data_IF_721410697758
#
_entry.id   IF_721410697758
#
_cell.length_a   1.000
_cell.length_b   1.000
_cell.length_c   1.000
_cell.angle_alpha   90.00
_cell.angle_beta   90.00
_cell.angle_gamma   90.00
#
_symmetry.space_group_name_H-M   'P 1'
#
loop_
_entity.id
_entity.type
_entity.pdbx_description
1 polymer ?
#
# COMPACT_ATOMS: atom_id res chain seq x y z
N UNK A 1 -7.73 51.22 34.63
CA UNK A 1 -7.74 50.28 34.04
C UNK A 1 -6.39 50.03 33.67
N UNK A 2 -5.35 49.31 34.34
CA UNK A 2 -3.92 49.37 33.65
C UNK A 2 -4.10 47.89 32.99
N UNK A 3 -3.50 48.54 31.51
CA UNK A 3 -3.51 47.71 30.37
C UNK A 3 -2.08 46.96 30.88
N UNK A 4 -2.53 45.58 31.28
CA UNK A 4 -1.19 44.31 31.37
C UNK A 4 -0.61 44.11 30.14
N UNK A 5 0.69 44.92 29.38
CA UNK A 5 1.10 44.35 28.87
C UNK A 5 2.12 43.17 28.96
N UNK A 6 2.28 42.64 27.58
CA UNK A 6 3.05 41.10 27.61
C UNK A 6 4.21 41.90 27.76
N UNK A 7 5.19 40.13 29.33
CA UNK A 7 6.50 40.72 29.57
C UNK A 7 7.01 40.64 28.14
N UNK A 8 8.26 41.65 27.79
CA UNK A 8 9.26 41.63 26.80
C UNK A 8 9.88 40.47 26.12
N UNK A 9 10.20 39.65 27.50
CA UNK A 9 10.99 38.59 27.36
C UNK A 9 10.00 37.12 26.71
N UNK A 10 8.95 37.03 26.69
CA UNK A 10 8.05 36.34 25.46
C UNK A 10 7.50 36.87 24.26
N UNK A 11 7.92 37.46 24.16
CA UNK A 11 8.17 38.38 22.30
C UNK A 11 9.06 37.46 21.73
N UNK A 12 9.18 37.44 20.65
CA UNK A 12 10.00 36.88 19.87
C UNK A 12 10.88 38.21 19.52
N UNK A 13 11.99 38.31 19.09
CA UNK A 13 12.85 39.26 18.71
C UNK A 13 12.40 40.29 17.45
N UNK A 14 11.58 39.02 16.35
CA UNK A 14 11.64 39.11 15.16
C UNK A 14 10.30 39.84 14.59
N UNK A 15 9.26 39.04 15.17
CA UNK A 15 8.10 38.99 14.66
C UNK A 15 7.18 40.14 15.81
N UNK A 16 8.10 40.57 17.26
CA UNK A 16 6.93 41.04 18.17
C UNK A 16 5.74 40.14 18.63
N UNK A 17 5.75 38.91 18.67
CA UNK A 17 4.94 38.59 18.97
C UNK A 17 5.41 37.57 19.74
N UNK A 18 3.77 36.82 20.93
CA UNK A 18 3.91 36.06 21.57
C UNK A 18 4.76 34.58 21.24
N UNK A 19 6.11 34.16 21.53
CA UNK A 19 7.16 33.18 20.79
C UNK A 19 5.82 31.59 21.39
N UNK A 20 5.09 31.12 20.30
CA UNK A 20 4.85 29.83 20.66
C UNK A 20 6.08 28.83 20.63
N UNK A 21 6.89 28.60 19.82
CA UNK A 21 8.13 27.49 19.53
C UNK A 21 9.51 28.11 20.43
N UNK A 22 9.72 28.48 21.48
CA UNK A 22 11.01 29.80 21.76
C UNK A 22 12.10 28.69 21.56
N UNK A 23 12.84 29.09 20.76
CA UNK A 23 13.96 28.42 20.44
C UNK A 23 15.48 29.45 20.53
N UNK A 24 16.40 28.59 20.96
CA UNK A 24 17.62 29.86 21.00
C UNK A 24 19.12 29.21 20.22
N UNK A 25 19.63 30.61 19.99
CA UNK A 25 20.65 30.32 18.74
C UNK A 25 21.80 30.31 19.75
N UNK A 26 22.80 30.23 18.91
CA UNK A 26 24.20 29.99 19.72
C UNK A 26 25.09 31.52 20.56
N UNK A 27 24.27 32.37 19.90
CA UNK A 27 24.22 33.66 20.21
C UNK A 27 23.68 33.91 21.66
N UNK A 28 22.78 33.11 22.11
CA UNK A 28 22.08 33.52 23.80
C UNK A 28 20.69 33.75 23.11
N UNK A 29 20.39 34.47 22.20
CA UNK A 29 18.96 35.01 21.80
C UNK A 29 17.73 33.63 21.60
N UNK A 30 16.67 33.53 22.56
CA UNK A 30 15.70 32.86 21.97
C UNK A 30 14.67 33.76 21.02
N UNK A 31 14.10 33.08 19.87
CA UNK A 31 13.02 33.32 19.51
C UNK A 31 11.68 32.41 19.20
N UNK A 32 10.93 32.64 17.85
CA UNK A 32 9.90 31.86 17.76
C UNK A 32 10.81 31.13 16.15
N UNK A 33 10.54 29.89 16.55
CA UNK A 33 11.15 29.10 15.48
C UNK A 33 11.31 29.02 14.48
N UNK A 34 9.96 29.25 13.62
CA UNK A 34 9.52 29.56 12.39
C UNK A 34 9.63 30.69 11.74
N UNK A 35 9.83 32.13 13.23
CA UNK A 35 10.47 32.81 12.31
C UNK A 35 11.82 33.40 12.21
N UNK A 36 12.52 32.51 12.80
CA UNK A 36 14.27 31.96 13.09
C UNK A 36 14.60 31.26 11.91
N UNK A 37 13.52 30.23 11.78
CA UNK A 37 14.13 29.77 10.73
C UNK A 37 13.74 30.08 9.07
N UNK A 38 12.72 30.79 8.99
CA UNK A 38 12.26 31.61 8.01
C UNK A 38 13.94 32.84 8.04
N UNK A 39 14.31 33.80 8.60
CA UNK A 39 15.48 34.17 8.69
C UNK A 39 16.34 33.88 8.16
N UNK A 40 16.90 32.32 8.82
CA UNK A 40 18.00 31.64 8.42
C UNK A 40 18.21 30.98 6.79
N UNK A 41 16.84 31.00 6.51
CA UNK A 41 15.85 30.64 4.98
C UNK A 41 16.13 31.48 4.10
N UNK A 42 15.97 32.89 4.08
CA UNK A 42 16.29 34.17 3.22
C UNK A 42 17.41 34.20 3.19
N UNK A 43 18.04 34.71 4.03
CA UNK A 43 20.06 34.92 3.98
C UNK A 43 20.75 34.09 3.69
N UNK A 44 20.62 33.97 2.29
CA UNK A 44 21.41 33.16 1.18
C UNK A 44 22.65 32.87 1.16
N UNK A 45 23.21 34.24 1.78
CA UNK A 45 24.63 34.11 1.74
C UNK A 45 25.40 34.67 3.33
N UNK A 46 24.53 35.04 4.24
CA UNK A 46 25.05 34.93 5.69
C UNK A 46 24.49 34.88 6.59
N UNK A 47 24.70 33.50 7.50
CA UNK A 47 23.73 33.40 8.40
C UNK A 47 24.21 33.87 9.69
N UNK A 48 23.02 35.20 9.87
CA UNK A 48 23.51 35.87 11.08
C UNK A 48 22.33 35.88 12.06
N UNK A 49 22.75 36.19 13.20
CA UNK A 49 21.65 36.81 14.12
C UNK A 49 20.90 37.82 14.18
N UNK A 50 19.62 37.72 14.21
CA UNK A 50 19.01 39.23 13.92
C UNK A 50 19.00 40.18 14.82
N UNK A 51 18.99 39.99 15.68
CA UNK A 51 19.60 41.06 17.28
C UNK A 51 21.06 41.71 17.36
N UNK A 52 22.07 40.10 17.13
CA UNK A 52 23.38 40.96 17.94
C UNK A 52 23.87 40.97 16.70
N UNK A 53 23.53 40.50 15.27
CA UNK A 53 23.98 40.72 14.24
C UNK A 53 25.60 40.20 14.08
N UNK A 54 25.80 39.31 14.85
CA UNK A 54 26.70 37.95 14.68
C UNK A 54 26.36 36.61 13.32
N UNK A 55 27.73 36.58 13.20
CA UNK A 55 27.39 35.22 12.66
C UNK A 55 27.52 34.13 13.14
N UNK A 56 26.43 33.23 13.33
CA UNK A 56 26.19 31.71 13.65
C UNK A 56 27.35 31.19 13.10
N UNK A 57 27.85 30.44 14.26
CA UNK A 57 28.97 29.29 14.15
C UNK A 57 28.01 27.91 13.50
N UNK A 58 27.47 27.95 14.16
CA UNK A 58 26.19 26.71 13.79
C UNK A 58 24.58 27.34 13.88
N UNK A 59 23.67 26.44 12.97
CA UNK A 59 22.29 26.57 12.63
C UNK A 59 21.55 25.78 13.80
N UNK A 60 21.98 24.96 14.33
CA UNK A 60 21.63 24.27 15.45
C UNK A 60 20.50 25.38 16.39
N UNK A 61 19.18 24.82 16.45
CA UNK A 61 18.24 25.66 17.58
C UNK A 61 17.96 24.53 18.70
N UNK A 62 18.23 25.39 19.20
CA UNK A 62 18.15 24.75 20.96
C UNK A 62 17.19 25.02 21.60
N UNK A 63 15.63 24.37 21.69
CA UNK A 63 14.89 24.23 22.40
C UNK A 63 14.61 25.11 23.62
N UNK A 64 13.86 25.99 24.26
CA UNK A 64 14.11 26.77 25.10
C UNK A 64 12.93 26.47 26.53
N UNK A 65 12.99 24.91 26.83
CA UNK A 65 11.34 24.69 27.33
C UNK A 65 11.44 25.53 28.46
N UNK A 66 12.39 26.02 29.27
CA UNK A 66 12.15 26.83 30.62
C UNK A 66 11.16 28.16 30.10
N UNK A 67 11.69 28.54 29.14
CA UNK A 67 11.13 29.96 28.55
C UNK A 67 9.34 29.46 27.88
N UNK A 68 9.32 28.27 26.95
CA UNK A 68 8.22 27.73 26.36
C UNK A 68 7.19 27.70 27.99
N UNK A 69 7.73 26.79 29.46
CA UNK A 69 6.83 26.96 30.08
C UNK A 69 6.21 28.06 30.54
N UNK A 70 7.09 29.04 31.23
CA UNK A 70 7.00 30.08 31.83
C UNK A 70 5.86 31.53 30.77
N UNK A 71 5.73 30.75 29.39
CA UNK A 71 5.44 31.85 28.37
C UNK A 71 3.79 30.83 28.68
N UNK A 72 3.62 29.51 29.05
CA UNK A 72 2.52 28.98 28.69
C UNK A 72 1.70 29.12 30.28
N UNK A 73 2.63 29.53 31.33
CA UNK A 73 2.23 29.71 32.58
C UNK A 73 1.41 30.82 32.72
N UNK A 74 1.88 32.24 32.05
CA UNK A 74 1.60 33.77 32.12
C UNK A 74 0.55 33.84 31.27
N UNK A 75 0.02 33.01 29.94
CA UNK A 75 -1.07 32.76 29.13
C UNK A 75 -2.16 32.15 29.67
N UNK A 76 -2.25 31.22 30.70
CA UNK A 76 -2.90 30.14 31.67
C UNK A 76 -3.52 31.48 32.77
N UNK A 77 -2.29 32.29 33.44
CA UNK A 77 -2.96 33.23 34.37
C UNK A 77 -3.57 34.53 33.74
N UNK A 78 -3.41 34.74 32.65
CA UNK A 78 -4.55 35.82 32.13
C UNK A 78 -4.81 35.54 30.56
N UNK A 79 -6.08 34.12 30.74
CA UNK A 79 -7.02 33.87 30.23
C UNK A 79 -7.86 34.15 30.04
N UNK A 80 -8.52 34.91 30.62
CA UNK A 80 -9.55 36.41 30.46
C UNK A 80 -9.01 37.13 29.31
N UNK A 81 -8.73 37.67 29.02
CA UNK A 81 -8.12 38.36 27.86
C UNK A 81 -8.15 38.41 26.63
N UNK A 82 -9.05 37.34 26.26
CA UNK A 82 -9.35 36.88 24.74
C UNK A 82 -8.01 36.79 23.68
N UNK A 83 -7.05 36.39 24.21
CA UNK A 83 -5.97 35.36 23.64
C UNK A 83 -6.60 34.37 23.14
N UNK A 84 -6.22 33.61 21.67
CA UNK A 84 -6.75 32.75 21.60
C UNK A 84 -5.65 31.58 22.09
N UNK A 85 -6.62 30.60 23.04
CA UNK A 85 -6.02 29.54 24.38
C UNK A 85 -4.94 28.96 23.26
N UNK A 86 -3.57 29.03 23.05
CA UNK A 86 -2.80 28.20 22.14
C UNK A 86 -2.90 27.07 23.44
N UNK A 87 -3.45 25.69 23.20
CA UNK A 87 -3.33 24.84 23.36
C UNK A 87 -2.66 24.75 24.18
N UNK A 88 -2.57 24.31 25.54
CA UNK A 88 -2.29 23.65 27.01
C UNK A 88 -1.04 22.79 26.65
N UNK A 89 0.01 22.52 27.04
CA UNK A 89 1.11 21.28 26.91
C UNK A 89 0.15 19.48 27.09
N UNK A 90 0.20 19.58 25.76
CA UNK A 90 -0.83 18.88 25.22
C UNK A 90 -0.85 17.57 26.54
N UNK A 91 -1.96 16.93 27.22
CA UNK A 91 -1.90 16.13 28.19
C UNK A 91 -1.16 14.81 27.89
N UNK A 92 0.01 14.50 28.29
CA UNK A 92 0.46 13.07 27.77
C UNK A 92 -1.00 12.08 28.08
N UNK A 93 -1.42 12.11 26.87
CA UNK A 93 -2.53 10.82 26.67
C UNK A 93 -2.03 9.50 27.48
N UNK A 94 -2.71 9.43 28.91
CA UNK A 94 -2.26 8.58 29.48
C UNK A 94 -2.91 7.11 29.00
N UNK A 95 -2.46 6.10 29.40
CA UNK A 95 -2.91 4.40 28.57
C UNK A 95 -4.25 4.27 29.27
N UNK A 96 -4.25 4.47 30.62
CA UNK A 96 -5.26 4.27 31.33
C UNK A 96 -6.57 5.05 30.89
N UNK A 97 -6.36 6.26 30.36
CA UNK A 97 -7.62 7.35 29.85
C UNK A 97 -8.16 6.47 28.46
N UNK A 98 -7.12 5.98 27.24
CA UNK A 98 -7.80 5.11 26.35
C UNK A 98 -8.34 3.81 26.79
N UNK A 99 -7.54 3.46 27.80
CA UNK A 99 -8.48 2.09 27.91
C UNK A 99 -9.90 2.38 28.65
N UNK A 100 -9.88 3.25 29.53
CA UNK A 100 -11.83 3.63 29.89
C UNK A 100 -12.42 4.27 28.59
N UNK A 101 -12.07 4.92 27.65
CA UNK A 101 -12.52 4.88 26.42
C UNK A 101 -13.08 3.82 25.66
N UNK A 102 -11.69 2.82 25.33
CA UNK A 102 -12.65 1.73 25.02
C UNK A 102 -13.53 0.60 25.53
N UNK A 103 -13.32 0.81 27.31
CA UNK A 103 -14.52 -0.22 28.03
C UNK A 103 -15.96 0.74 28.25
N UNK A 104 -16.01 1.54 28.27
CA UNK A 104 -17.26 2.65 27.68
C UNK A 104 -17.82 2.54 26.31
N UNK A 105 -16.99 2.11 25.56
CA UNK A 105 -17.21 2.01 23.95
C UNK A 105 -17.59 0.49 23.93
N UNK A 106 -16.84 -0.20 24.35
CA UNK A 106 -17.36 -1.87 24.50
C UNK A 106 -18.79 -1.61 25.06
N UNK A 107 -19.14 -1.30 26.13
CA UNK A 107 -20.02 -1.24 27.22
C UNK A 107 -21.61 -0.37 25.93
N UNK A 108 -21.18 0.90 25.64
CA UNK A 108 -22.14 1.59 24.99
C UNK A 108 -22.25 1.46 23.74
N UNK A 109 -22.90 0.91 22.86
CA UNK A 109 -22.63 1.04 21.37
C UNK A 109 -22.78 2.51 20.65
N UNK A 110 -23.71 3.48 21.19
CA UNK A 110 -23.81 5.07 20.99
C UNK A 110 -22.32 5.76 21.18
N UNK A 111 -21.43 5.29 21.77
CA UNK A 111 -20.59 6.12 21.93
C UNK A 111 -19.69 5.64 20.98
N UNK A 112 -19.54 4.58 20.73
CA UNK A 112 -18.78 3.85 19.41
C UNK A 112 -18.23 4.78 18.30
N UNK A 113 -18.90 5.76 18.03
CA UNK A 113 -18.38 6.41 16.74
C UNK A 113 -17.69 7.15 17.05
N UNK A 114 -17.93 7.97 18.23
CA UNK A 114 -17.04 9.19 18.92
C UNK A 114 -16.26 8.66 19.35
N UNK A 115 -15.99 7.05 20.02
CA UNK A 115 -14.65 6.74 20.62
C UNK A 115 -13.93 6.78 18.92
N UNK A 116 -14.03 5.67 18.07
CA UNK A 116 -13.45 5.61 16.64
C UNK A 116 -12.92 7.14 16.29
N UNK A 117 -13.95 8.59 16.24
CA UNK A 117 -13.29 9.45 15.70
C UNK A 117 -12.35 10.44 16.75
N UNK A 118 -12.32 9.78 18.59
CA UNK A 118 -10.95 10.25 19.15
C UNK A 118 -10.26 9.39 18.71
N UNK A 119 -9.99 8.07 19.06
CA UNK A 119 -9.24 7.28 18.02
C UNK A 119 -8.13 7.91 17.15
N UNK A 120 -8.95 8.19 16.16
CA UNK A 120 -8.42 8.44 15.03
C UNK A 120 -7.75 9.86 15.25
N UNK A 121 -8.46 11.19 15.81
CA UNK A 121 -7.70 12.66 16.24
C UNK A 121 -6.03 11.66 17.10
N UNK A 122 -6.18 11.05 18.28
CA UNK A 122 -5.43 10.28 18.64
C UNK A 122 -3.98 9.95 18.04
N UNK A 123 -4.25 8.95 16.56
CA UNK A 123 -3.84 8.51 16.77
C UNK A 123 -2.91 9.46 15.63
N UNK A 124 -3.19 10.37 14.65
CA UNK A 124 -2.81 11.42 14.22
C UNK A 124 -2.25 12.55 14.89
N UNK A 125 -2.14 12.94 16.05
CA UNK A 125 -0.97 14.04 16.73
C UNK A 125 0.51 13.08 16.94
N UNK A 126 0.39 11.84 17.37
CA UNK A 126 1.55 11.75 17.50
C UNK A 126 2.22 10.47 17.38
N UNK A 127 3.36 9.72 16.88
CA UNK A 127 3.72 8.13 16.66
C UNK A 127 3.55 7.67 18.22
N UNK A 128 4.23 8.23 19.16
CA UNK A 128 4.39 8.13 20.80
C UNK A 128 2.84 7.79 21.01
N UNK A 129 1.81 8.40 20.78
CA UNK A 129 0.15 7.94 20.89
C UNK A 129 -0.22 7.09 19.59
N UNK A 130 0.29 6.46 19.00
CA UNK A 130 -0.13 5.17 17.93
C UNK A 130 0.82 4.16 19.18
N UNK A 131 2.11 4.08 19.47
CA UNK A 131 2.30 3.12 20.24
C UNK A 131 1.64 2.94 21.70
N UNK A 132 0.94 4.08 22.45
CA UNK A 132 -0.30 4.18 23.60
C UNK A 132 -1.06 3.47 23.03
N UNK A 133 -1.68 3.70 21.95
CA UNK A 133 -2.98 3.04 21.46
C UNK A 133 -3.11 1.83 21.18
N UNK A 134 -1.64 1.03 20.95
CA UNK A 134 -1.62 -0.21 20.69
C UNK A 134 -1.25 -0.99 21.70
N UNK A 135 -0.62 -0.18 23.11
CA UNK A 135 -0.46 -1.28 24.30
C UNK A 135 -1.70 -1.04 25.40
N UNK A 136 -2.88 0.10 24.97
CA UNK A 136 -4.34 0.02 25.22
C UNK A 136 -5.10 -1.28 24.42
N UNK A 137 -4.73 -1.51 23.71
CA UNK A 137 -5.50 -3.11 22.93
C UNK A 137 -6.43 -2.01 21.91
N UNK A 138 -6.04 -0.85 21.55
CA UNK A 138 -6.92 -0.54 20.28
C UNK A 138 -6.99 -1.09 19.29
N UNK A 139 -6.27 -1.87 18.67
CA UNK A 139 -6.55 -3.04 17.52
C UNK A 139 -7.15 -4.07 17.62
N UNK A 140 -7.26 -4.77 18.82
CA UNK A 140 -8.47 -5.69 19.43
C UNK A 140 -9.85 -4.99 19.32
N UNK A 141 -10.05 -3.78 20.06
CA UNK A 141 -11.22 -3.49 19.88
C UNK A 141 -11.64 -2.79 18.81
N UNK A 142 -11.07 -2.31 17.70
CA UNK A 142 -11.07 -2.11 16.67
C UNK A 142 -11.60 -3.36 15.45
N UNK A 143 -10.73 -4.40 15.93
CA UNK A 143 -11.29 -5.91 15.28
C UNK A 143 -12.27 -6.21 15.94
N UNK A 144 -12.88 -6.29 17.15
CA UNK A 144 -14.03 -6.82 17.66
C UNK A 144 -15.30 -5.37 16.97
N UNK A 145 -14.79 -4.43 17.17
CA UNK A 145 -15.92 -3.39 16.65
C UNK A 145 -16.17 -3.74 15.03
N UNK A 146 -15.28 -3.62 14.41
CA UNK A 146 -15.58 -4.64 12.75
C UNK A 146 -16.46 -5.64 12.54
N UNK A 147 -16.50 -7.10 13.55
CA UNK A 147 -17.70 -7.64 13.23
C UNK A 147 -19.16 -7.00 13.94
N UNK A 148 -19.43 -5.78 14.08
CA UNK A 148 -20.74 -5.54 14.30
C UNK A 148 -21.17 -5.35 12.89
N UNK A 149 -22.16 -5.66 12.45
CA UNK A 149 -22.93 -5.65 10.67
C UNK A 149 -23.16 -4.35 10.64
N UNK A 150 -22.59 -3.14 10.96
CA UNK A 150 -22.80 -1.70 10.31
C UNK A 150 -21.48 -1.58 9.62
N UNK A 151 -21.80 -1.18 8.29
CA UNK A 151 -20.51 -0.75 7.06
C UNK A 151 -19.94 0.40 7.72
N UNK A 152 -20.56 1.44 7.94
CA UNK A 152 -20.53 2.57 8.38
C UNK A 152 -19.33 2.48 9.41
N UNK A 153 -19.61 1.71 10.76
CA UNK A 153 -18.11 1.71 11.81
C UNK A 153 -17.30 0.53 11.32
N UNK A 154 -17.98 -0.39 10.89
CA UNK A 154 -16.76 -1.18 10.20
C UNK A 154 -15.19 -0.30 9.25
N UNK A 155 -15.99 0.84 8.42
CA UNK A 155 -15.15 1.58 7.44
C UNK A 155 -13.97 2.80 8.33
N UNK A 156 -15.15 3.24 9.66
CA UNK A 156 -14.72 4.24 10.41
C UNK A 156 -13.40 3.67 10.92
N UNK A 157 -13.59 2.18 11.65
CA UNK A 157 -12.94 0.95 12.47
C UNK A 157 -11.53 0.88 11.35
N UNK A 158 -12.00 0.27 9.70
CA UNK A 158 -10.58 -0.04 9.08
C UNK A 158 -9.93 1.60 9.14
N UNK A 159 -10.90 2.52 8.75
CA UNK A 159 -9.48 3.42 8.67
C UNK A 159 -8.98 3.74 9.86
N UNK A 160 -8.97 3.65 11.04
CA UNK A 160 -8.06 4.14 11.99
C UNK A 160 -6.85 2.66 12.29
N UNK A 161 -7.76 1.75 12.26
CA UNK A 161 -6.73 0.54 12.15
C UNK A 161 -5.72 0.81 10.95
N UNK A 162 -5.83 1.20 9.81
CA UNK A 162 -4.72 0.91 8.77
C UNK A 162 -3.43 2.39 9.46
N UNK A 163 -4.44 3.28 9.85
CA UNK A 163 -3.76 4.42 10.31
C UNK A 163 -2.27 4.03 11.72
N UNK A 164 -2.95 2.94 12.22
CA UNK A 164 -2.56 2.62 13.49
C UNK A 164 -1.26 1.24 13.21
N UNK A 165 -0.99 1.61 11.55
CA UNK A 165 -0.46 0.82 11.00
C UNK A 165 -0.21 -0.95 12.22
N UNK A 166 -0.62 -1.71 12.17
CA UNK A 166 -0.70 -3.15 13.68
C UNK A 166 0.46 -3.72 13.05
N UNK A 167 1.36 -4.14 14.07
CA UNK A 167 2.68 -4.91 13.76
C UNK A 167 1.99 -6.13 13.32
N UNK A 168 2.88 -7.03 12.72
CA UNK A 168 2.77 -8.65 11.80
C UNK A 168 2.52 -9.37 13.51
N UNK A 169 2.95 -9.29 14.47
CA UNK A 169 2.66 -10.20 15.72
C UNK A 169 1.15 -9.66 16.32
N UNK A 170 0.76 -8.30 16.30
CA UNK A 170 -0.68 -8.05 16.34
C UNK A 170 -1.28 -9.10 15.07
N UNK A 171 -1.22 -8.61 14.14
CA UNK A 171 -2.01 -9.21 13.06
C UNK A 171 -1.84 -10.88 13.04
N UNK A 172 -0.76 -11.77 13.27
CA UNK A 172 -0.91 -13.02 13.54
C UNK A 172 -1.68 -13.42 14.71
N UNK A 173 -1.55 -12.94 15.84
CA UNK A 173 -2.89 -12.57 16.73
C UNK A 173 -4.19 -12.56 16.91
N UNK A 174 -4.43 -12.08 15.72
CA UNK A 174 -5.77 -11.40 15.46
C UNK A 174 -5.84 -12.85 13.95
N UNK A 175 -5.29 -12.73 13.68
CA UNK A 175 -5.84 -13.88 12.58
C UNK A 175 -5.62 -15.20 13.07
N UNK A 176 -4.88 -15.90 14.15
CA UNK A 176 -4.99 -17.18 14.82
C UNK A 176 -6.37 -17.35 16.10
N UNK A 177 -6.89 -16.47 16.34
CA UNK A 177 -8.05 -15.86 17.74
C UNK A 177 -9.14 -16.15 16.79
N UNK A 178 -9.31 -14.94 15.60
CA UNK A 178 -10.43 -14.53 15.27
C UNK A 178 -10.51 -14.66 14.13
N UNK A 179 -9.64 -15.09 13.02
CA UNK A 179 -9.23 -14.85 11.63
C UNK A 179 -9.96 -14.85 10.74
N UNK A 180 -10.89 -15.98 11.03
CA UNK A 180 -12.08 -16.16 9.98
C UNK A 180 -13.14 -14.97 9.96
N UNK A 181 -13.43 -14.71 11.15
CA UNK A 181 -14.56 -13.52 11.06
C UNK A 181 -14.35 -12.12 11.19
N UNK A 182 -12.48 -11.49 11.46
CA UNK A 182 -11.89 -10.83 10.94
C UNK A 182 -11.52 -10.79 9.26
N UNK A 183 -11.41 -12.15 8.74
CA UNK A 183 -11.38 -11.63 7.48
C UNK A 183 -12.93 -11.42 6.52
N UNK A 184 -13.74 -12.04 7.41
CA UNK A 184 -15.08 -12.08 6.69
C UNK A 184 -15.45 -10.64 6.81
N UNK A 185 -15.27 -9.57 8.23
CA UNK A 185 -15.52 -8.15 8.14
C UNK A 185 -14.94 -7.44 6.84
N UNK A 186 -13.32 -7.94 6.95
CA UNK A 186 -12.97 -7.11 6.10
C UNK A 186 -13.29 -7.33 4.43
N UNK A 187 -13.97 -8.45 4.03
CA UNK A 187 -14.11 -8.64 2.98
C UNK A 187 -16.10 -7.80 2.84
N UNK A 188 -16.71 -8.00 3.49
CA UNK A 188 -18.04 -6.96 3.53
C UNK A 188 -17.53 -5.62 3.84
N UNK A 189 -16.54 -4.62 4.14
CA UNK A 189 -15.99 -3.70 3.05
C UNK A 189 -15.66 -3.35 2.36
N UNK A 190 -14.81 -4.78 1.82
CA UNK A 190 -14.41 -4.78 0.19
C UNK A 190 -15.74 -4.58 -0.70
N UNK A 191 -16.54 -5.49 -0.09
CA UNK A 191 -18.03 -5.14 -0.87
C UNK A 191 -18.89 -4.07 -0.86
N UNK A 192 -19.29 -3.44 0.64
CA UNK A 192 -20.42 -2.66 0.30
C UNK A 192 -19.22 -1.10 0.70
N UNK A 193 -18.38 -0.95 1.08
CA UNK A 193 -17.33 -0.12 1.38
C UNK A 193 -17.08 1.04 0.03
N UNK A 194 -17.45 2.50 0.40
CA UNK A 194 -16.69 3.47 -0.40
C UNK A 194 -15.22 3.31 -0.87
N UNK A 195 -14.50 3.63 -1.74
CA UNK A 195 -13.66 3.63 -3.01
C UNK A 195 -12.08 3.63 -1.72
N UNK A 196 -11.99 4.75 -0.55
CA UNK A 196 -10.78 4.77 0.57
C UNK A 196 -10.89 3.66 1.15
N UNK A 197 -12.27 3.43 2.02
CA UNK A 197 -12.12 2.01 2.75
C UNK A 197 -11.99 0.61 2.24
N UNK A 198 -12.17 0.83 0.83
CA UNK A 198 -11.95 -0.76 0.11
C UNK A 198 -10.59 -0.58 -0.21
N UNK A 199 -9.83 0.27 -0.66
CA UNK A 199 -8.48 0.94 -0.77
C UNK A 199 -7.23 0.43 0.92
N UNK A 200 -8.16 0.78 1.55
CA UNK A 200 -7.25 0.45 3.34
C UNK A 200 -7.16 -0.85 3.86
N UNK A 201 -8.52 -1.70 3.42
CA UNK A 201 -9.12 -2.88 3.69
C UNK A 201 -8.22 -3.91 2.65
N UNK A 202 -7.94 -3.32 1.14
CA UNK A 202 -7.03 -4.23 0.84
C UNK A 202 -6.16 -4.41 1.17
N UNK A 203 -5.00 -2.68 1.62
CA UNK A 203 -3.89 -3.26 1.66
C UNK A 203 -3.86 -3.64 3.78
N UNK A 204 -4.71 -3.88 4.53
CA UNK A 204 -4.74 -4.53 5.89
C UNK A 204 -4.94 -6.24 5.50
N UNK A 205 -5.87 -6.77 4.62
CA UNK A 205 -5.74 -7.86 4.17
C UNK A 205 -4.52 -8.62 3.55
N UNK A 206 -3.87 -7.68 2.84
CA UNK A 206 -2.83 -8.24 2.75
C UNK A 206 -1.89 -8.26 3.32
N UNK A 207 -1.62 -7.88 4.38
CA UNK A 207 -0.93 -7.72 5.65
C UNK A 207 -1.22 -8.72 6.27
N UNK A 208 -3.12 -9.09 6.67
CA UNK A 208 -3.07 -10.06 7.17
C UNK A 208 -2.91 -11.43 6.95
N UNK A 209 -2.94 -11.75 5.63
CA UNK A 209 -2.00 -13.18 5.09
C UNK A 209 -1.40 -13.38 5.03
N UNK A 210 -0.32 -12.01 4.60
CA UNK A 210 1.37 -12.48 4.69
C UNK A 210 1.59 -12.96 6.09
N UNK A 211 0.75 -12.50 7.63
CA UNK A 211 1.28 -13.39 8.64
C UNK A 211 0.41 -14.67 9.15
N UNK A 212 -0.20 -15.18 8.13
CA UNK A 212 -1.51 -16.22 7.82
C UNK A 212 -0.69 -17.40 8.50
N UNK A 213 -1.32 -18.59 9.11
CA UNK A 213 -0.95 -19.79 9.03
C UNK A 213 -0.72 -20.67 7.48
N UNK A 214 0.05 -21.87 7.67
CA UNK A 214 -0.05 -22.64 5.99
C UNK A 214 -1.64 -23.38 6.03
N UNK A 215 -2.30 -23.90 7.11
CA UNK A 215 -3.74 -24.24 7.44
C UNK A 215 -5.24 -23.26 6.66
N UNK A 216 -4.25 -22.00 7.27
CA UNK A 216 -5.47 -20.66 6.93
C UNK A 216 -5.07 -20.47 5.49
N UNK A 217 -3.53 -20.46 4.96
CA UNK A 217 -3.69 -20.20 3.39
C UNK A 217 -4.02 -21.44 2.22
N UNK A 218 -4.55 -22.48 2.83
CA UNK A 218 -4.75 -23.71 1.92
C UNK A 218 -6.18 -23.48 2.41
N UNK A 219 -7.01 -22.88 3.12
CA UNK A 219 -8.53 -22.91 3.82
C UNK A 219 -8.88 -21.62 3.08
N UNK A 220 -8.25 -20.62 2.29
CA UNK A 220 -9.07 -19.71 2.10
C UNK A 220 -9.68 -19.58 0.94
N UNK A 221 -11.27 -18.91 1.01
CA UNK A 221 -12.65 -18.69 0.28
C UNK A 221 -12.64 -18.48 -0.80
N UNK A 222 -13.43 -19.37 -1.75
CA UNK A 222 -13.62 -18.29 -3.28
C UNK A 222 -14.20 -16.91 -2.92
N UNK A 223 -15.13 -16.14 -2.17
CA UNK A 223 -15.67 -14.86 -2.06
C UNK A 223 -14.02 -14.35 -1.57
N UNK A 224 -12.71 -14.52 -0.86
CA UNK A 224 -11.30 -13.85 -1.27
C UNK A 224 -10.93 -13.37 -2.04
N UNK A 225 -11.25 -14.23 -3.28
CA UNK A 225 -10.48 -13.77 -4.74
C UNK A 225 -11.59 -13.18 -5.66
N UNK A 226 -12.53 -13.13 -5.18
CA UNK A 226 -14.14 -12.22 -5.95
C UNK A 226 -13.53 -11.01 -5.47
N UNK A 227 -13.24 -10.26 -4.18
CA UNK A 227 -13.06 -9.59 -3.96
C UNK A 227 -11.99 -8.95 -4.24
N UNK A 228 -10.42 -9.66 -4.35
CA UNK A 228 -9.66 -8.83 -4.90
C UNK A 228 -9.77 -8.69 -6.25
N UNK A 229 -10.37 -9.40 -7.01
CA UNK A 229 -10.37 -9.56 -8.56
C UNK A 229 -11.75 -8.28 -8.67
N UNK A 230 -12.34 -8.28 -7.98
CA UNK A 230 -12.80 -6.87 -7.54
C UNK A 230 -12.41 -5.54 -7.41
N UNK A 231 -11.29 -5.58 -6.77
CA UNK A 231 -10.67 -4.43 -6.50
C UNK A 231 -9.53 -4.25 -7.81
N UNK A 232 -9.49 -5.42 -8.54
CA UNK A 232 -8.20 -5.20 -9.68
C UNK A 232 -8.97 -4.52 -10.44
N UNK A 233 -10.29 -4.90 -10.94
CA UNK A 233 -11.07 -4.77 -12.09
C UNK A 233 -11.79 -3.32 -11.83
N UNK A 234 -12.14 -2.84 -10.84
CA UNK A 234 -12.66 -1.10 -10.59
C UNK A 234 -11.59 -0.47 -10.47
N UNK A 235 -9.88 -1.24 -10.19
CA UNK A 235 -9.01 0.08 -10.55
C UNK A 235 -8.55 1.40 -9.75
N UNK A 236 -9.29 0.76 -8.07
CA UNK A 236 -9.67 2.04 -7.08
C UNK A 236 -8.60 3.00 -6.68
N UNK A 237 -7.36 2.46 -6.33
CA UNK A 237 -6.18 3.05 -6.42
C UNK A 237 -4.45 2.40 -7.58
N UNK A 238 -3.68 3.01 -7.48
CA UNK A 238 -2.71 2.15 -7.81
C UNK A 238 -2.17 1.41 -6.63
N UNK A 239 -2.43 1.64 -5.45
CA UNK A 239 -1.70 1.51 -4.14
C UNK A 239 -2.07 -0.08 -3.70
N UNK A 240 -3.69 0.30 -4.27
CA UNK A 240 -4.91 -1.34 -3.76
C UNK A 240 -4.82 -1.96 -4.86
N UNK A 241 -4.36 -1.85 -5.74
CA UNK A 241 -4.29 -2.58 -6.69
C UNK A 241 -3.06 -3.07 -6.94
N UNK A 242 -1.93 -2.49 -7.04
CA UNK A 242 -0.35 -3.44 -6.16
C UNK A 242 -0.77 -4.72 -5.27
N UNK A 243 -1.60 -3.97 -4.02
CA UNK A 243 -1.79 -4.64 -3.26
C UNK A 243 -2.59 -6.15 -3.09
N UNK A 244 -3.36 -5.72 -4.07
CA UNK A 244 -4.38 -6.87 -4.37
C UNK A 244 -3.98 -7.92 -4.98
N UNK A 245 -2.84 -7.55 -6.29
CA UNK A 245 -1.88 -8.30 -7.12
C UNK A 245 -1.24 -8.98 -6.28
N UNK A 246 -0.39 -8.61 -5.64
CA UNK A 246 0.72 -8.96 -4.58
C UNK A 246 -0.16 -10.27 -3.71
N UNK A 247 -1.24 -9.99 -3.21
CA UNK A 247 -2.25 -11.02 -2.24
C UNK A 247 -2.28 -12.21 -3.39
N UNK A 248 -2.97 -12.16 -4.70
CA UNK A 248 -2.95 -13.02 -5.55
C UNK A 248 -1.98 -13.74 -5.86
N UNK A 249 -1.02 -13.22 -6.55
CA UNK A 249 0.23 -14.07 -6.37
C UNK A 249 0.77 -14.77 -5.12
N UNK A 250 0.86 -14.47 -3.99
CA UNK A 250 0.63 -15.25 -2.80
C UNK A 250 -0.28 -16.23 -2.34
N UNK A 251 -1.47 -16.08 -2.25
CA UNK A 251 -2.65 -17.26 -2.40
C UNK A 251 -2.40 -17.94 -3.11
N UNK A 252 -2.08 -17.82 -4.52
CA UNK A 252 -1.92 -18.89 -5.92
C UNK A 252 -0.70 -19.18 -5.69
N UNK A 253 0.05 -19.32 -4.83
CA UNK A 253 1.03 -20.30 -4.56
C UNK A 253 0.60 -21.79 -3.85
N UNK A 254 -0.60 -21.55 -3.22
CA UNK A 254 -1.24 -22.77 -2.89
C UNK A 254 -1.99 -23.42 -4.13
N UNK A 255 -2.03 -25.26 -4.56
CA UNK A 255 -2.69 -25.55 -5.99
C UNK A 255 -4.29 -25.14 -5.64
N UNK A 256 -4.91 -25.71 -4.65
CA UNK A 256 -6.40 -25.11 -4.76
C UNK A 256 -7.17 -23.94 -5.07
N UNK A 257 -5.97 -22.79 -4.53
CA UNK A 257 -6.17 -21.12 -4.50
C UNK A 257 -5.92 -20.73 -5.89
N UNK A 258 -5.57 -21.45 -6.71
CA UNK A 258 -5.21 -20.98 -8.18
C UNK A 258 -6.71 -21.78 -8.87
N UNK A 259 -7.31 -22.73 -8.47
CA UNK A 259 -8.30 -22.83 -9.39
C UNK A 259 -9.69 -22.41 -9.02
N UNK A 260 -9.69 -21.98 -7.58
CA UNK A 260 -10.52 -20.37 -7.40
C UNK A 260 -10.57 -19.38 -7.46
N UNK A 261 -9.45 -18.60 -7.81
CA UNK A 261 -8.84 -18.00 -8.51
C UNK A 261 -9.56 -17.52 -9.63
N UNK A 262 -9.05 -18.46 -10.41
CA UNK A 262 -9.58 -18.79 -11.97
C UNK A 262 -11.14 -18.83 -12.38
N UNK A 263 -11.98 -19.05 -11.64
CA UNK A 263 -13.31 -19.11 -11.31
C UNK A 263 -14.19 -18.15 -11.36
N UNK A 264 -13.10 -16.82 -10.51
CA UNK A 264 -13.87 -15.87 -10.24
C UNK A 264 -13.46 -14.77 -11.15
N UNK A 265 -13.02 -15.61 -11.95
CA UNK A 265 -12.34 -14.48 -13.53
C UNK A 265 -11.14 -13.59 -13.24
N UNK A 266 -10.08 -14.34 -12.70
CA UNK A 266 -8.76 -14.04 -12.32
C UNK A 266 -7.87 -13.44 -13.75
N UNK A 267 -8.10 -15.05 -14.65
CA UNK A 267 -7.51 -14.78 -15.81
C UNK A 267 -8.17 -13.63 -16.77
N UNK A 268 -9.43 -13.63 -16.78
CA UNK A 268 -9.98 -12.37 -17.40
C UNK A 268 -9.78 -11.48 -17.60
N UNK A 269 -9.84 -11.09 -16.00
CA UNK A 269 -9.67 -9.50 -15.55
C UNK A 269 -7.64 -9.05 -15.48
N UNK A 270 -6.93 -9.90 -15.42
CA UNK A 270 -5.77 -9.67 -15.43
C UNK A 270 -5.55 -9.78 -17.36
N UNK A 271 -5.99 -10.25 -18.12
CA UNK A 271 -5.75 -10.07 -19.57
C UNK A 271 -6.21 -8.83 -19.89
N UNK A 272 -7.49 -8.25 -19.53
CA UNK A 272 -7.88 -6.97 -19.70
C UNK A 272 -7.31 -5.93 -19.15
N UNK A 273 -6.97 -6.18 -18.09
CA UNK A 273 -5.73 -4.78 -17.56
C UNK A 273 -4.43 -5.06 -18.14
N UNK A 274 -3.82 -6.16 -18.42
CA UNK A 274 -2.71 -6.11 -19.46
C UNK A 274 -2.94 -5.18 -21.11
N UNK A 275 -4.33 -5.12 -21.47
CA UNK A 275 -4.14 -4.36 -22.77
C UNK A 275 -3.87 -3.20 -22.69
N UNK A 276 -4.33 -2.45 -21.40
CA UNK A 276 -4.15 -0.81 -21.15
C UNK A 276 -2.85 -0.38 -20.59
N UNK A 277 -2.51 -1.13 -19.62
CA UNK A 277 -1.23 -1.03 -18.54
C UNK A 277 0.21 -0.77 -19.01
N UNK A 278 0.61 0.67 -19.04
CA UNK A 278 1.97 1.30 -19.54
C UNK A 278 3.15 0.70 -18.34
N UNK A 279 2.53 1.00 -17.09
CA UNK A 279 3.52 1.00 -16.01
C UNK A 279 4.34 -0.28 -15.63
N UNK A 280 5.31 -0.24 -15.63
CA UNK A 280 6.39 -1.65 -15.62
C UNK A 280 6.37 -2.57 -15.03
N UNK A 281 6.01 -2.00 -13.69
CA UNK A 281 6.02 -2.83 -12.38
C UNK A 281 4.75 -3.83 -12.45
N UNK A 282 3.22 -2.41 -12.34
CA UNK A 282 2.24 -3.27 -12.54
C UNK A 282 2.28 -4.37 -13.68
N UNK A 283 2.90 -3.98 -15.06
CA UNK A 283 2.92 -5.41 -16.05
C UNK A 283 3.90 -6.33 -15.29
N UNK A 284 4.55 -6.18 -14.69
CA UNK A 284 5.42 -7.74 -13.84
C UNK A 284 4.78 -8.21 -13.12
N UNK A 285 3.86 -7.61 -11.93
CA UNK A 285 3.01 -7.99 -11.08
C UNK A 285 2.09 -8.96 -11.84
N UNK A 286 1.30 -8.77 -13.23
CA UNK A 286 0.36 -8.93 -13.32
C UNK A 286 0.72 -10.38 -14.56
N UNK A 287 2.09 -9.93 -15.17
CA UNK A 287 2.26 -11.67 -15.89
C UNK A 287 3.13 -12.59 -14.73
N UNK A 288 3.22 -11.76 -13.02
CA UNK A 288 3.44 -13.07 -12.49
C UNK A 288 2.80 -13.45 -11.99
N UNK A 289 1.47 -13.17 -11.64
CA UNK A 289 -0.26 -13.52 -11.57
C UNK A 289 -0.96 -14.71 -12.51
N UNK A 290 -0.71 -14.26 -13.53
CA UNK A 290 -0.62 -15.23 -14.40
C UNK A 290 -0.03 -15.93 -14.52
N UNK A 291 1.14 -15.98 -14.45
CA UNK A 291 2.00 -17.09 -14.77
C UNK A 291 1.45 -18.09 -13.80
N UNK A 292 0.76 -17.92 -12.43
CA UNK A 292 0.84 -18.47 -11.01
C UNK A 292 -0.50 -19.35 -11.72
N UNK A 293 -1.84 -18.40 -12.35
CA UNK A 293 -2.68 -19.04 -12.63
C UNK A 293 -3.16 -20.06 -13.56
N UNK A 294 -2.09 -19.99 -14.58
CA UNK A 294 -1.55 -20.79 -15.74
C UNK A 294 -0.54 -21.89 -15.24
N UNK A 295 -0.38 -22.01 -14.29
CA UNK A 295 0.03 -22.93 -13.05
C UNK A 295 -1.21 -24.21 -13.13
N UNK A 296 -2.17 -24.39 -13.43
CA UNK A 296 -3.48 -25.37 -13.43
C UNK A 296 -4.03 -25.56 -15.20
N UNK A 297 -4.97 -26.41 -14.62
CA UNK A 297 -5.37 -26.93 -16.34
C UNK A 297 -6.46 -25.65 -17.09
N UNK A 298 -7.28 -25.26 -15.85
CA UNK A 298 -8.47 -24.23 -16.24
C UNK A 298 -7.98 -22.99 -16.18
N UNK A 299 -7.01 -22.53 -15.56
CA UNK A 299 -6.03 -21.39 -16.10
C UNK A 299 -5.61 -21.31 -17.32
N UNK A 300 -5.01 -22.34 -17.85
CA UNK A 300 -4.42 -22.04 -19.33
C UNK A 300 -5.71 -21.90 -20.20
N UNK A 301 -6.78 -22.58 -20.11
CA UNK A 301 -7.81 -22.88 -20.82
C UNK A 301 -8.55 -21.73 -20.94
N UNK A 302 -8.97 -20.85 -19.47
CA UNK A 302 -9.02 -19.80 -19.79
C UNK A 302 -8.25 -18.87 -20.81
N UNK A 303 -7.23 -18.46 -20.02
CA UNK A 303 -6.36 -17.78 -21.28
C UNK A 303 -6.41 -17.96 -22.75
N UNK A 304 -6.28 -18.98 -22.98
CA UNK A 304 -6.26 -19.70 -24.39
C UNK A 304 -7.97 -19.22 -25.13
N UNK A 305 -8.74 -19.43 -24.41
CA UNK A 305 -10.42 -18.72 -24.61
C UNK A 305 -10.32 -17.34 -24.45
N UNK A 306 -9.90 -17.13 -24.11
CA UNK A 306 -9.68 -15.13 -24.10
C UNK A 306 -9.08 -14.90 -25.66
N UNK A 307 -9.78 -14.45 -26.25
CA UNK A 307 -9.59 -13.34 -27.69
C UNK A 307 -7.96 -13.07 -28.06
N UNK A 308 -8.03 -12.07 -27.06
CA UNK A 308 -6.64 -11.09 -26.68
C UNK A 308 -6.09 -11.97 -25.51
N UNK A 309 -5.96 -13.23 -25.40
CA UNK A 309 -5.28 -14.08 -23.90
C UNK A 309 -3.57 -14.13 -24.67
N UNK A 310 -3.24 -14.94 -25.61
CA UNK A 310 -2.27 -15.45 -26.46
C UNK A 310 -0.95 -14.26 -26.30
N UNK A 311 -2.07 -13.30 -27.24
CA UNK A 311 -1.84 -11.80 -27.75
C UNK A 311 -1.01 -10.67 -27.56
N UNK A 312 -1.80 -11.12 -25.65
CA UNK A 312 -1.18 -9.97 -24.50
C UNK A 312 0.15 -10.35 -23.56
N UNK A 313 -0.21 -11.75 -24.02
CA UNK A 313 0.90 -12.19 -22.98
C UNK A 313 2.15 -12.07 -24.27
N UNK A 314 2.03 -12.28 -25.49
CA UNK A 314 3.16 -12.71 -26.34
C UNK A 314 3.67 -10.70 -26.65
N UNK A 315 2.47 -9.76 -26.49
CA UNK A 315 2.96 -8.78 -26.69
C UNK A 315 3.72 -8.05 -25.86
N UNK A 316 3.71 -8.44 -24.56
CA UNK A 316 4.66 -7.92 -23.37
C UNK A 316 6.25 -8.29 -23.03
N UNK A 317 6.55 -9.61 -24.18
CA UNK A 317 7.61 -10.17 -24.03
C UNK A 317 8.45 -9.14 -24.95
N UNK A 318 9.99 -8.70 -24.34
CA UNK A 318 10.98 -7.72 -25.12
C UNK A 318 10.36 -6.41 -24.95
N UNK A 319 9.31 -6.01 -24.58
CA UNK A 319 8.37 -4.68 -24.49
C UNK A 319 8.67 -4.02 -23.16
N UNK A 320 8.63 -4.60 -21.76
CA UNK A 320 8.43 -4.49 -20.80
C UNK A 320 9.46 -4.45 -20.29
N UNK A 321 9.99 -5.61 -19.69
CA UNK A 321 11.56 -6.30 -18.74
C UNK A 321 11.61 -7.09 -19.11
N UNK A 322 12.90 -7.34 -18.62
CA UNK A 322 13.73 -9.03 -18.62
C UNK A 322 12.72 -9.85 -17.67
N UNK A 323 11.97 -9.40 -16.57
CA UNK A 323 10.95 -10.30 -15.51
C UNK A 323 9.83 -10.97 -16.06
N UNK A 324 9.64 -9.43 -16.67
CA UNK A 324 8.20 -9.92 -17.84
C UNK A 324 8.31 -10.60 -19.20
N UNK A 325 9.59 -10.64 -20.09
CA UNK A 325 9.59 -11.43 -21.12
C UNK A 325 10.25 -12.94 -20.32
N UNK A 326 11.00 -13.41 -18.97
CA UNK A 326 10.91 -14.78 -18.16
C UNK A 326 9.65 -15.43 -18.08
N UNK A 327 8.60 -14.24 -17.57
CA UNK A 327 7.12 -14.61 -17.57
C UNK A 327 5.98 -14.75 -18.52
N UNK A 328 6.32 -14.05 -19.44
CA UNK A 328 5.39 -14.20 -21.09
C UNK A 328 6.12 -15.66 -21.70
N UNK A 329 7.22 -16.11 -21.69
CA UNK A 329 7.88 -16.89 -22.24
C UNK A 329 7.50 -18.30 -21.59
N UNK A 330 7.62 -18.16 -19.75
CA UNK A 330 6.86 -19.48 -19.36
C UNK A 330 5.86 -19.65 -19.55
N UNK A 331 4.75 -18.97 -19.39
CA UNK A 331 3.07 -18.83 -19.96
C UNK A 331 3.03 -19.33 -21.24
N UNK A 332 3.45 -19.04 -22.55
CA UNK A 332 3.79 -19.37 -23.33
C UNK A 332 3.90 -20.74 -23.42
N UNK A 333 5.18 -21.02 -22.72
CA UNK A 333 5.63 -22.70 -22.91
C UNK A 333 4.65 -23.58 -22.19
N UNK A 334 4.39 -23.29 -20.98
CA UNK A 334 2.86 -23.87 -20.30
C UNK A 334 2.32 -24.11 -21.41
N UNK A 335 0.94 -23.33 -22.46
CA UNK A 335 0.27 -23.36 -23.04
C UNK A 335 0.96 -24.59 -24.19
N UNK A 336 1.85 -24.51 -24.69
CA UNK A 336 2.23 -25.49 -25.61
C UNK A 336 2.93 -27.03 -25.10
N UNK A 337 3.11 -26.95 -23.72
CA UNK A 337 3.19 -28.09 -23.24
C UNK A 337 2.00 -29.09 -22.74
N UNK A 338 1.20 -28.06 -22.79
CA UNK A 338 -0.58 -29.00 -21.83
C UNK A 338 -1.97 -28.65 -21.99
N UNK A 339 -1.50 -27.24 -23.28
CA UNK A 339 -2.66 -27.18 -23.68
C UNK A 339 -3.09 -27.30 -25.50
N UNK A 340 -2.04 -27.66 -26.11
CA UNK A 340 -1.46 -27.16 -27.54
C UNK A 340 -2.56 -28.17 -28.27
N UNK A 341 -3.24 -27.54 -28.82
CA UNK A 341 -4.17 -27.84 -30.21
C UNK A 341 -3.91 -27.02 -30.95
N UNK A 342 -4.29 -27.95 -32.34
CA UNK A 342 -4.12 -27.33 -33.94
C UNK A 342 -4.55 -26.15 -33.75
N UNK A 343 -5.23 -25.68 -33.32
CA UNK A 343 -5.92 -24.48 -33.24
C UNK A 343 -5.33 -23.65 -32.90
N UNK A 344 -4.82 -23.76 -31.38
CA UNK A 344 -4.07 -22.92 -30.63
C UNK A 344 -3.07 -22.63 -31.25
N UNK A 345 -1.92 -23.71 -31.72
CA UNK A 345 -1.02 -23.49 -32.46
C UNK A 345 -0.74 -22.57 -33.39
N UNK A 346 -1.71 -22.70 -33.94
CA UNK A 346 -2.26 -21.73 -35.45
C UNK A 346 -2.36 -20.44 -35.07
N UNK A 347 -3.17 -19.89 -34.13
CA UNK A 347 -3.51 -18.81 -33.47
C UNK A 347 -2.09 -17.86 -32.56
N UNK A 348 -1.30 -19.02 -32.19
CA UNK A 348 0.29 -18.51 -32.06
C UNK A 348 0.66 -17.83 -32.76
N UNK A 349 0.43 -18.54 -33.89
CA UNK A 349 1.68 -18.00 -35.26
C UNK A 349 0.58 -16.88 -35.90
N UNK A 350 -0.38 -16.83 -35.75
CA UNK A 350 -1.10 -15.73 -36.38
C UNK A 350 -1.14 -14.10 -35.37
N UNK A 351 -1.22 -14.61 -34.28
CA UNK A 351 -0.87 -13.42 -33.34
C UNK A 351 0.95 -13.00 -32.87
N UNK A 352 1.73 -13.74 -33.63
CA UNK A 352 3.13 -13.28 -33.49
C UNK A 352 4.10 -13.72 -32.67
N UNK A 353 2.99 -14.48 -31.52
CA UNK A 353 3.85 -14.82 -30.31
C UNK A 353 5.02 -16.10 -30.81
N UNK A 354 4.71 -16.59 -31.94
CA UNK A 354 5.79 -17.52 -32.46
C UNK A 354 6.87 -16.77 -32.73
N UNK A 355 6.93 -15.84 -33.44
CA UNK A 355 8.02 -14.77 -34.02
C UNK A 355 8.40 -14.27 -32.74
N UNK A 356 8.11 -13.99 -31.59
CA UNK A 356 8.35 -13.15 -30.68
C UNK A 356 9.36 -14.33 -29.91
N UNK A 357 9.05 -15.51 -29.48
CA UNK A 357 10.02 -16.68 -28.93
C UNK A 357 10.85 -16.84 -30.10
N UNK A 358 11.12 -16.59 -31.44
CA UNK A 358 12.76 -16.43 -32.18
C UNK A 358 13.19 -15.15 -31.98
N UNK A 359 12.93 -14.16 -31.94
CA UNK A 359 13.21 -12.85 -31.23
C UNK A 359 14.17 -13.05 -29.82
N UNK A 360 13.34 -13.55 -29.01
CA UNK A 360 13.99 -13.91 -27.48
C UNK A 360 15.35 -15.10 -27.90
N UNK A 361 15.29 -15.48 -28.69
CA UNK A 361 16.58 -16.47 -29.34
C UNK A 361 17.62 -15.45 -29.08
N UNK A 362 17.57 -14.58 -30.22
CA UNK A 362 18.64 -13.63 -30.76
C UNK A 362 18.88 -12.41 -29.81
N UNK A 363 17.96 -11.98 -28.73
CA UNK A 363 18.69 -10.69 -27.68
C UNK A 363 19.66 -11.35 -26.63
N UNK A 364 20.44 -10.58 -26.55
CA UNK A 364 21.43 -10.90 -25.80
C UNK A 364 21.10 -10.47 -24.27
N UNK A 365 20.93 -11.66 -23.18
CA UNK A 365 20.13 -11.69 -21.58
C UNK A 365 19.09 -12.82 -21.65
N UNK A 366 18.71 -12.99 -20.40
CA UNK A 366 17.80 -13.86 -19.92
C UNK A 366 17.99 -15.53 -20.29
N UNK A 367 19.40 -16.40 -20.31
CA UNK A 367 19.61 -17.71 -20.15
C UNK A 367 18.26 -18.56 -20.51
N UNK A 368 17.60 -18.62 -19.01
CA UNK A 368 16.98 -19.35 -18.80
C UNK A 368 15.51 -19.25 -19.85
N UNK A 369 14.80 -18.06 -20.24
CA UNK A 369 14.16 -17.91 -21.27
C UNK A 369 14.28 -18.13 -22.34
N UNK A 370 15.74 -18.29 -22.79
CA UNK A 370 16.16 -18.44 -24.16
C UNK A 370 15.93 -19.80 -24.15
N UNK A 371 16.55 -20.57 -23.31
CA UNK A 371 16.18 -21.99 -23.14
C UNK A 371 15.17 -22.85 -23.31
N UNK A 372 14.11 -22.00 -22.81
CA UNK A 372 12.75 -22.30 -22.81
C UNK A 372 12.03 -22.48 -24.13
N UNK A 373 12.49 -20.67 -24.77
CA UNK A 373 12.08 -20.71 -26.08
C UNK A 373 12.21 -21.46 -27.28
N UNK A 374 13.41 -22.04 -26.82
CA UNK A 374 14.06 -22.72 -27.69
C UNK A 374 13.61 -24.49 -27.99
N UNK A 375 13.43 -25.14 -26.56
CA UNK A 375 12.42 -26.15 -26.26
C UNK A 375 11.27 -26.02 -26.59
N UNK A 376 10.31 -24.91 -26.84
CA UNK A 376 8.96 -24.70 -27.05
C UNK A 376 8.71 -24.86 -28.58
N UNK A 377 9.87 -24.21 -29.33
CA UNK A 377 9.74 -24.01 -30.53
C UNK A 377 10.22 -25.54 -31.12
N UNK A 378 11.15 -26.29 -30.83
CA UNK A 378 11.31 -27.99 -31.37
C UNK A 378 9.94 -28.32 -31.06
N UNK A 379 9.81 -28.23 -29.81
CA UNK A 379 8.48 -29.21 -29.72
C UNK A 379 7.11 -28.83 -30.73
N UNK A 380 7.13 -28.04 -31.22
CA UNK A 380 6.10 -27.95 -32.57
C UNK A 380 6.61 -27.33 -33.73
N UNK A 381 7.93 -27.69 -34.03
CA UNK A 381 8.36 -27.30 -35.20
C UNK A 381 7.59 -28.77 -36.40
N UNK A 382 7.31 -29.36 -36.43
CA UNK A 382 6.44 -29.48 -37.81
C UNK A 382 5.25 -28.42 -38.27
N UNK A 383 4.86 -28.05 -37.04
CA UNK A 383 3.69 -26.60 -37.36
C UNK A 383 4.34 -25.63 -37.77
N UNK A 384 5.16 -25.04 -37.26
CA UNK A 384 5.58 -23.84 -37.03
C UNK A 384 7.15 -23.80 -37.71
N UNK A 385 7.80 -24.37 -38.49
CA UNK A 385 9.07 -24.17 -38.75
C UNK A 385 9.16 -23.30 -40.37
N UNK A 386 8.20 -24.30 -40.98
CA UNK A 386 7.90 -23.73 -42.68
C UNK A 386 6.85 -22.91 -42.46
N UNK A 387 6.31 -22.42 -41.37
CA UNK A 387 4.95 -20.67 -41.76
C UNK A 387 5.85 -20.17 -42.34
N UNK A 388 4.49 -19.41 -43.03
CA UNK A 388 5.01 -17.92 -43.88
C UNK A 388 4.56 -16.97 -43.34
N UNK A 389 3.82 -17.16 -42.14
CA UNK A 389 3.62 -16.03 -40.65
C UNK A 389 4.91 -15.55 -40.03
N UNK A 390 5.74 -16.51 -39.81
CA UNK A 390 7.78 -16.01 -39.58
C UNK A 390 8.02 -15.48 -40.57
N UNK A 391 8.63 -13.74 -40.30
CA UNK A 391 9.53 -13.25 -40.95
C UNK A 391 10.49 -14.55 -41.09
N UNK A 392 11.19 -14.07 -42.83
CA UNK A 392 12.47 -14.83 -43.06
C UNK A 392 13.27 -14.99 -42.51
N UNK A 393 14.10 -13.70 -41.43
CA UNK A 393 15.20 -13.11 -40.98
C UNK A 393 14.61 -14.05 -39.41
N UNK A 394 13.62 -14.63 -38.99
CA UNK A 394 13.25 -15.51 -37.87
C UNK A 394 13.68 -16.64 -38.29
N UNK A 395 13.42 -17.08 -39.42
CA UNK A 395 13.49 -18.72 -40.07
C UNK A 395 14.97 -18.89 -39.70
N UNK A 396 15.74 -18.26 -40.00
CA UNK A 396 17.10 -18.21 -39.81
C UNK A 396 17.61 -19.18 -38.57
N UNK A 397 16.67 -18.33 -37.36
CA UNK A 397 17.20 -18.44 -36.24
C UNK A 397 16.22 -19.76 -35.53
N UNK A 398 15.43 -20.59 -36.20
CA UNK A 398 14.47 -21.32 -35.81
C UNK A 398 15.74 -22.69 -35.51
N UNK A 399 15.05 -23.02 -34.21
CA UNK A 399 15.92 -24.25 -33.66
C UNK A 399 15.94 -25.55 -34.29
#
# INVERSE_FOLDING_TARGET
>A
MEEMEVPALFLCPVSLQLMRDPVTVCTGITYDRENIERWLFSCKNNKTCPVTRQSLSHTDLTPNHTLQRLIQAWCIHNAWLGLETFSSPKTTIDQTQIVKLLLEAKKFPEKQLNCLSRLQYIAFESESNKICLESAGAIDFLASTMMINSTVMSEAAIEVMFHLNPSESQLKNLMNNEGTQFVVSLLHVLKLGNCQSRGYTTLLLKSAFKVASPTQLNNVTAEVFVEIIRVLRDQISVEASKAALKLLVELCSWGRNKIKAVECGGVLVLVELLLDVSERRACELMLIALEKLCGCAEGRAELVNHGAGVAVVAKKILRVSPVASDRGVKILTSICRHSATPRVLHEMLLLGAVSKLCLVLQVEGCFKAKERARETLKLHSLVWRNSTCIPAPLLASYP
#
